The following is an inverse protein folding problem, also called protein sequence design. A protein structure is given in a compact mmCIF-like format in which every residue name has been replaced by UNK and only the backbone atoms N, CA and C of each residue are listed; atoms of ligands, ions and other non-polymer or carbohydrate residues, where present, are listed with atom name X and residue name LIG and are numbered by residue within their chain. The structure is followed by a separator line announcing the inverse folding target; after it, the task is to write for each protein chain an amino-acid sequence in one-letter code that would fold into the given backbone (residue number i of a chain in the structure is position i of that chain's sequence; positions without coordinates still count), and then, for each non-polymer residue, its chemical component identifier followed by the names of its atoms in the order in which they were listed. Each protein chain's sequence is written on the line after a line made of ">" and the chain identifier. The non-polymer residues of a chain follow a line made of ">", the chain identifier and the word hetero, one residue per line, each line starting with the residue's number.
data_IF_502662480635
#
_entry.id   IF_502662480635
#
_cell.length_a   1.000
_cell.length_b   1.000
_cell.length_c   1.000
_cell.angle_alpha   90.00
_cell.angle_beta   90.00
_cell.angle_gamma   90.00
#
_symmetry.space_group_name_H-M   'P 1'
#
loop_
_entity.id
_entity.type
_entity.pdbx_description
1 polymer ?
#
# COMPACT_ATOMS: atom_id res chain seq x y z
N UNK A 1 70.56 26.96 -38.10
CA UNK A 1 69.76 27.45 -36.68
C UNK A 1 68.62 27.22 -37.62
N UNK A 2 67.32 25.87 -37.10
CA UNK A 2 66.07 25.81 -37.29
C UNK A 2 64.96 25.82 -36.40
N UNK A 3 64.03 26.46 -36.28
CA UNK A 3 62.91 26.78 -35.21
C UNK A 3 61.60 25.87 -36.26
N UNK A 4 61.84 24.63 -35.37
CA UNK A 4 60.06 23.92 -35.73
C UNK A 4 59.36 24.39 -34.70
N UNK A 5 58.28 24.71 -35.41
CA UNK A 5 56.95 25.22 -35.09
C UNK A 5 56.12 23.73 -34.54
N UNK A 6 55.20 24.47 -33.52
CA UNK A 6 54.41 23.65 -32.50
C UNK A 6 53.07 23.79 -33.08
N UNK A 7 52.14 22.64 -33.79
CA UNK A 7 51.20 23.08 -34.19
C UNK A 7 50.42 22.22 -33.08
N UNK A 8 49.33 23.23 -32.61
CA UNK A 8 48.44 22.73 -31.55
C UNK A 8 47.11 21.84 -32.29
N UNK A 9 46.56 21.05 -31.94
CA UNK A 9 45.71 20.36 -32.05
C UNK A 9 44.63 20.57 -31.30
N UNK A 10 43.62 21.84 -31.40
CA UNK A 10 42.20 21.91 -30.16
C UNK A 10 41.14 20.73 -30.67
N UNK A 11 41.46 20.15 -29.90
CA UNK A 11 39.86 18.86 -29.82
C UNK A 11 38.92 19.27 -29.14
N UNK A 12 37.98 19.81 -29.85
CA UNK A 12 36.73 20.34 -29.70
C UNK A 12 35.69 19.00 -28.95
N UNK A 13 35.83 19.36 -27.85
CA UNK A 13 34.50 18.26 -26.99
C UNK A 13 32.75 19.17 -27.26
N UNK A 14 31.98 18.42 -28.26
CA UNK A 14 31.27 18.64 -28.22
C UNK A 14 30.32 17.59 -27.60
N UNK A 15 30.07 18.48 -26.11
CA UNK A 15 28.87 18.09 -25.05
C UNK A 15 27.59 17.69 -25.75
N UNK A 16 27.07 16.78 -26.24
CA UNK A 16 25.58 16.59 -26.32
C UNK A 16 24.81 16.37 -25.69
N UNK A 17 24.17 17.69 -24.60
CA UNK A 17 23.18 17.67 -24.28
C UNK A 17 22.03 17.09 -24.38
N UNK A 18 21.79 15.39 -24.07
CA UNK A 18 20.51 14.69 -24.01
C UNK A 18 19.59 15.73 -23.10
N UNK A 19 18.72 16.77 -24.08
CA UNK A 19 17.01 16.60 -23.00
C UNK A 19 16.67 15.63 -23.22
N UNK A 20 16.51 14.85 -22.42
CA UNK A 20 15.48 13.53 -21.95
C UNK A 20 14.18 14.31 -21.67
N UNK A 21 13.14 14.07 -22.31
CA UNK A 21 11.84 14.37 -22.48
C UNK A 21 11.68 13.52 -21.46
N UNK A 22 11.35 13.83 -20.29
CA UNK A 22 10.01 13.30 -19.35
C UNK A 22 8.53 13.34 -20.43
N UNK A 23 8.52 12.45 -20.45
CA UNK A 23 7.06 11.93 -20.57
C UNK A 23 6.35 12.64 -19.70
N UNK A 24 5.65 13.45 -19.23
CA UNK A 24 4.47 13.05 -18.17
C UNK A 24 3.50 11.94 -18.02
N UNK A 25 4.04 11.32 -16.99
CA UNK A 25 2.91 10.14 -17.35
C UNK A 25 1.21 10.79 -16.77
N UNK A 26 0.39 10.24 -17.61
CA UNK A 26 -0.65 10.33 -17.69
C UNK A 26 -1.45 10.13 -15.61
N UNK A 27 -2.19 11.27 -15.94
CA UNK A 27 -2.96 11.34 -14.17
C UNK A 27 -4.26 10.35 -14.46
N UNK A 28 -4.74 9.27 -14.07
CA UNK A 28 -5.68 8.56 -13.83
C UNK A 28 -6.82 8.69 -13.20
N UNK A 29 -7.81 9.36 -12.62
CA UNK A 29 -8.70 9.83 -11.95
C UNK A 29 -9.59 8.49 -11.35
N UNK A 30 -9.22 7.82 -9.90
CA UNK A 30 -10.27 6.27 -9.57
C UNK A 30 -10.83 6.91 -8.80
N UNK A 31 -12.02 6.04 -8.51
CA UNK A 31 -13.39 6.12 -7.71
C UNK A 31 -14.67 5.93 -8.34
N UNK A 32 -15.61 5.82 -7.74
CA UNK A 32 -17.09 5.93 -7.74
C UNK A 32 -18.17 6.85 -8.73
N UNK A 33 -17.48 8.12 -8.65
CA UNK A 33 -18.15 9.11 -8.93
C UNK A 33 -18.28 9.55 -10.63
N UNK A 34 -19.17 10.21 -11.01
CA UNK A 34 -19.43 9.89 -13.05
C UNK A 34 -17.92 11.00 -13.30
N UNK A 35 -17.73 9.92 -14.49
CA UNK A 35 -16.19 10.96 -15.29
C UNK A 35 -14.85 10.12 -14.55
N UNK A 36 -15.08 9.83 -13.77
CA UNK A 36 -14.08 8.80 -12.18
C UNK A 36 -13.70 7.18 -13.98
N UNK A 37 -12.21 6.90 -13.37
CA UNK A 37 -12.19 5.39 -13.98
C UNK A 37 -12.50 4.30 -12.89
N UNK A 38 -12.21 3.35 -12.95
CA UNK A 38 -12.47 2.14 -12.02
C UNK A 38 -11.28 1.12 -12.48
N UNK A 39 -10.74 1.36 -13.49
CA UNK A 39 -9.21 0.96 -13.74
C UNK A 39 -8.33 2.18 -14.19
N UNK A 40 -7.08 1.69 -13.44
CA UNK A 40 -5.58 2.40 -14.27
C UNK A 40 -4.58 1.12 -13.96
N UNK A 41 -4.14 1.18 -15.21
CA UNK A 41 -2.18 0.67 -15.72
C UNK A 41 -1.41 1.32 -15.51
N UNK A 42 0.05 0.87 -15.29
CA UNK A 42 1.21 1.48 -14.98
C UNK A 42 1.58 1.77 -17.01
N UNK A 43 2.19 2.73 -17.18
CA UNK A 43 2.89 3.56 -16.41
C UNK A 43 1.91 4.83 -15.95
N UNK A 44 1.71 5.37 -15.18
CA UNK A 44 0.87 6.23 -15.13
C UNK A 44 0.96 6.94 -13.25
N UNK A 45 0.36 7.78 -13.11
CA UNK A 45 -0.15 8.58 -11.74
C UNK A 45 -1.19 8.49 -11.52
N UNK A 46 -1.41 7.66 -10.31
CA UNK A 46 -2.91 7.15 -10.24
C UNK A 46 -3.65 8.37 -9.19
N UNK A 47 -4.74 9.06 -9.08
CA UNK A 47 -5.25 9.91 -7.83
C UNK A 47 -6.84 8.91 -7.72
N UNK A 48 -6.54 8.26 -6.32
CA UNK A 48 -7.92 7.53 -5.54
C UNK A 48 -8.76 8.60 -4.61
N UNK A 49 -10.14 8.55 -5.51
CA UNK A 49 -11.35 9.12 -4.15
C UNK A 49 -11.81 7.76 -4.15
N UNK A 50 -11.76 8.02 -2.42
CA UNK A 50 -12.38 6.88 -1.64
C UNK A 50 -13.63 7.32 -0.99
N UNK A 51 -14.27 8.81 -1.61
CA UNK A 51 -14.40 9.68 -0.45
C UNK A 51 -14.32 10.42 1.02
N UNK A 52 -13.57 9.33 1.92
CA UNK A 52 -13.22 9.79 3.56
C UNK A 52 -11.42 10.28 3.09
N UNK A 53 -10.99 9.00 2.26
CA UNK A 53 -9.57 9.35 1.58
C UNK A 53 -9.27 9.51 0.21
N UNK A 54 -8.69 10.62 0.37
CA UNK A 54 -7.92 10.83 -1.05
C UNK A 54 -6.57 10.95 -1.15
N UNK A 55 -5.79 9.94 -1.82
CA UNK A 55 -4.45 9.69 -2.24
C UNK A 55 -4.59 9.44 -3.80
N UNK A 56 -2.92 9.90 -3.73
CA UNK A 56 -1.94 9.56 -5.28
C UNK A 56 -1.07 8.15 -4.94
N UNK A 57 -0.72 7.62 -6.01
CA UNK A 57 0.16 6.27 -6.25
C UNK A 57 0.18 5.94 -7.33
N UNK A 58 1.60 6.01 -8.10
CA UNK A 58 2.55 5.63 -9.03
C UNK A 58 2.11 4.48 -9.45
N UNK A 59 1.97 4.66 -10.22
CA UNK A 59 2.19 2.70 -10.91
C UNK A 59 2.82 2.92 -11.73
N UNK A 60 3.75 2.02 -11.78
CA UNK A 60 4.74 1.69 -12.82
C UNK A 60 4.63 0.26 -14.01
N UNK A 61 5.10 0.05 -15.16
CA UNK A 61 5.03 -0.67 -15.69
C UNK A 61 4.55 -1.91 -14.86
N UNK A 62 3.43 -3.00 -15.66
CA UNK A 62 2.87 -4.21 -15.03
C UNK A 62 2.59 -4.13 -13.75
N UNK A 63 1.96 -3.04 -13.44
CA UNK A 63 1.17 -2.95 -12.50
C UNK A 63 -0.41 -1.96 -12.61
N UNK A 64 -1.14 -2.55 -11.64
CA UNK A 64 -2.33 -1.98 -12.07
C UNK A 64 -3.47 -1.85 -10.67
N UNK A 65 -4.28 -0.85 -10.78
CA UNK A 65 -4.73 -0.41 -9.66
C UNK A 65 -6.40 -0.49 -10.24
N UNK A 66 -7.19 -1.33 -9.71
CA UNK A 66 -8.83 -1.34 -9.58
C UNK A 66 -9.46 -0.72 -8.79
N UNK A 67 -10.60 -0.52 -9.30
CA UNK A 67 -11.60 0.26 -7.91
C UNK A 67 -12.86 -0.13 -8.23
N UNK A 68 -13.62 -1.16 -7.05
CA UNK A 68 -14.63 -1.71 -7.01
C UNK A 68 -15.50 -1.24 -5.70
N UNK A 69 -16.83 -0.74 -6.01
CA UNK A 69 -17.93 -0.66 -5.17
C UNK A 69 -16.94 0.93 -4.54
N UNK A 70 -16.07 0.83 -3.59
CA UNK A 70 -15.44 1.89 -2.81
C UNK A 70 -14.34 1.18 -1.99
N UNK A 71 -13.85 0.08 -2.85
CA UNK A 71 -12.12 0.02 -2.47
C UNK A 71 -11.30 -0.36 -3.55
N UNK A 72 -9.98 -0.01 -3.45
CA UNK A 72 -9.06 0.29 -4.51
C UNK A 72 -8.34 -1.60 -4.39
N UNK A 73 -8.33 -1.97 -5.34
CA UNK A 73 -6.91 -3.13 -5.09
C UNK A 73 -5.82 -3.10 -6.30
N UNK A 74 -4.49 -2.92 -5.40
CA UNK A 74 -3.00 -2.83 -6.47
C UNK A 74 -3.24 -4.80 -7.01
N UNK A 75 -2.76 -4.85 -8.12
CA UNK A 75 -2.03 -6.23 -8.41
C UNK A 75 -0.58 -5.94 -9.28
N UNK A 76 0.35 -6.33 -9.11
CA UNK A 76 2.07 -6.48 -9.93
C UNK A 76 1.61 -7.33 -10.91
N UNK A 77 1.42 -7.30 -11.99
CA UNK A 77 0.92 -8.21 -13.34
C UNK A 77 1.14 -7.81 -14.33
N UNK A 78 1.84 -8.48 -15.21
CA UNK A 78 1.67 -8.61 -16.96
C UNK A 78 0.59 -7.79 -17.24
N UNK A 79 -0.59 -8.88 -16.89
CA UNK A 79 -2.21 -8.73 -17.44
C UNK A 79 -2.89 -8.40 -16.34
N UNK A 80 -3.91 -7.75 -16.29
CA UNK A 80 -5.16 -7.61 -15.21
C UNK A 80 -5.88 -9.27 -14.96
N UNK A 81 -5.53 -9.32 -13.65
CA UNK A 81 -6.57 -10.96 -13.82
C UNK A 81 -8.02 -10.48 -14.00
N UNK A 82 -8.55 -11.58 -14.53
CA UNK A 82 -10.07 -11.55 -14.42
C UNK A 82 -10.71 -11.25 -13.69
N UNK A 83 -11.60 -11.21 -13.41
CA UNK A 83 -12.70 -10.61 -12.23
C UNK A 83 -13.00 -11.75 -11.19
N UNK A 84 -12.42 -13.27 -12.03
CA UNK A 84 -13.52 -14.26 -11.04
C UNK A 84 -11.98 -14.79 -10.68
N UNK A 85 -10.89 -14.14 -10.67
CA UNK A 85 -9.31 -14.39 -10.36
C UNK A 85 -8.59 -12.94 -9.56
N UNK A 86 -9.74 -12.37 -9.30
CA UNK A 86 -9.16 -10.77 -8.97
C UNK A 86 -9.54 -10.93 -7.73
N UNK A 87 -8.45 -10.36 -6.40
CA UNK A 87 -8.68 -10.03 -5.13
C UNK A 87 -9.77 -9.26 -4.83
N UNK A 88 -10.52 -9.71 -3.73
CA UNK A 88 -11.91 -8.52 -3.51
C UNK A 88 -11.67 -8.65 -1.81
N UNK A 89 -12.74 -7.54 -1.86
CA UNK A 89 -13.46 -7.31 -0.07
C UNK A 89 -13.92 -8.35 0.14
N UNK A 90 -13.84 -9.16 1.04
CA UNK A 90 -14.74 -10.38 1.83
C UNK A 90 -15.31 -9.16 3.23
N UNK A 91 -16.53 -9.48 3.76
CA UNK A 91 -17.16 -9.32 4.63
C UNK A 91 -18.32 -10.37 5.14
N UNK A 92 -18.12 -10.75 6.27
CA UNK A 92 -19.47 -11.53 7.19
C UNK A 92 -19.78 -10.69 8.51
N UNK A 93 -20.91 -10.69 8.37
CA UNK A 93 -21.34 -10.42 9.65
C UNK A 93 -21.23 -11.43 10.91
N UNK A 94 -20.92 -11.54 12.19
CA UNK A 94 -20.77 -12.21 13.13
C UNK A 94 -21.32 -12.37 14.40
N UNK A 95 -21.31 -12.63 15.47
CA UNK A 95 -22.55 -12.54 16.28
C UNK A 95 -21.44 -11.29 17.89
N UNK A 96 -20.15 -11.18 17.12
CA UNK A 96 -19.53 -10.32 17.82
C UNK A 96 -19.19 -8.82 16.76
N UNK A 97 -19.95 -8.87 15.85
CA UNK A 97 -19.89 -7.35 15.03
C UNK A 97 -19.28 -8.08 13.51
N UNK A 98 -19.06 -7.00 12.25
CA UNK A 98 -18.41 -7.64 11.33
C UNK A 98 -17.54 -7.54 11.32
N UNK A 99 -16.55 -8.60 10.84
CA UNK A 99 -15.10 -8.58 9.80
C UNK A 99 -15.23 -8.34 8.45
N UNK A 100 -14.15 -8.53 8.47
CA UNK A 100 -13.69 -7.45 6.79
C UNK A 100 -12.90 -8.10 6.44
N UNK A 101 -11.75 -8.77 5.11
CA UNK A 101 -10.56 -8.87 4.83
C UNK A 101 -10.54 -8.85 3.58
N UNK A 102 -9.21 -8.42 2.70
CA UNK A 102 -9.31 -8.72 1.38
C UNK A 102 -8.47 -9.94 1.11
N UNK A 103 -9.03 -10.71 0.43
CA UNK A 103 -8.75 -12.07 0.05
C UNK A 103 -8.54 -12.61 -1.22
N UNK A 104 -7.86 -13.15 -1.53
CA UNK A 104 -7.33 -13.96 -3.18
C UNK A 104 -8.20 -14.83 -3.04
N UNK A 105 -8.47 -15.09 -4.65
CA UNK A 105 -8.45 -16.63 -5.38
C UNK A 105 -7.18 -17.41 -5.32
N UNK A 106 -7.42 -18.47 -5.05
CA UNK A 106 -6.11 -19.93 -5.04
C UNK A 106 -4.96 -19.48 -5.59
N UNK A 107 -6.04 -19.34 -7.00
CA UNK A 107 -4.51 -19.75 -8.15
C UNK A 107 -3.76 -17.87 -8.35
N UNK A 108 -3.84 -16.90 -7.71
CA UNK A 108 -3.12 -15.76 -7.97
C UNK A 108 -1.78 -15.50 -7.01
N UNK A 109 -1.07 -15.92 -7.72
CA UNK A 109 0.54 -15.87 -7.18
C UNK A 109 1.07 -14.62 -6.89
N UNK A 110 0.80 -13.46 -7.94
CA UNK A 110 1.04 -12.40 -8.20
C UNK A 110 1.12 -11.15 -6.92
N UNK A 111 2.08 -10.34 -6.30
CA UNK A 111 1.80 -9.37 -5.51
C UNK A 111 0.34 -8.34 -5.59
N UNK A 112 0.16 -8.39 -4.57
CA UNK A 112 -1.26 -7.34 -4.51
C UNK A 112 -1.43 -6.79 -2.93
N UNK A 113 -2.33 -6.12 -2.93
CA UNK A 113 -3.28 -5.54 -2.08
C UNK A 113 -4.35 -5.23 -2.16
N UNK A 114 -5.75 -4.68 -0.96
CA UNK A 114 -6.48 -4.15 -1.12
C UNK A 114 -6.60 -3.26 -0.02
N UNK A 115 -6.84 -2.28 -0.11
CA UNK A 115 -7.20 -0.96 0.48
C UNK A 115 -8.54 -0.56 1.16
N UNK A 116 -8.62 0.05 2.28
CA UNK A 116 -9.74 0.63 2.74
C UNK A 116 -9.59 2.07 3.63
N UNK A 117 -10.54 2.94 3.91
CA UNK A 117 -10.49 4.41 4.86
C UNK A 117 -11.11 4.34 5.38
N UNK A 118 -10.51 4.70 6.46
CA UNK A 118 -11.31 4.89 8.13
C UNK A 118 -11.26 5.99 8.66
N UNK A 119 -11.72 6.75 9.59
CA UNK A 119 -11.40 7.60 10.77
C UNK A 119 -10.24 6.93 11.88
N UNK A 120 -9.30 7.66 12.78
CA UNK A 120 -8.53 7.45 13.71
C UNK A 120 -9.31 7.58 14.81
N UNK A 121 -10.91 7.51 14.87
CA UNK A 121 -11.64 7.76 15.56
C UNK A 121 -12.08 5.97 15.98
N UNK A 122 -12.03 5.34 15.03
CA UNK A 122 -12.42 3.65 15.17
C UNK A 122 -10.63 2.83 15.05
N UNK A 123 -9.99 3.63 15.94
CA UNK A 123 -8.91 2.95 16.46
C UNK A 123 -8.48 3.47 17.55
N UNK A 124 -7.29 2.47 17.98
CA UNK A 124 -6.03 2.71 19.26
C UNK A 124 -5.29 2.73 19.22
N UNK A 125 -4.64 3.59 18.30
CA UNK A 125 -3.53 3.75 17.60
C UNK A 125 -2.40 4.51 18.12
N UNK A 126 -3.15 5.29 19.70
CA UNK A 126 -2.20 6.18 20.40
C UNK A 126 -1.59 5.71 21.18
N UNK A 127 -0.40 6.13 21.94
CA UNK A 127 0.06 5.13 23.02
C UNK A 127 -1.44 5.68 24.49
N UNK A 128 -1.63 6.92 24.55
CA UNK A 128 -2.52 7.76 25.52
C UNK A 128 -4.26 7.31 24.96
N UNK A 129 -4.70 6.71 24.14
CA UNK A 129 -5.71 6.25 23.77
C UNK A 129 -6.26 5.74 24.98
N UNK A 130 -7.86 6.29 25.32
CA UNK A 130 -8.74 5.07 26.42
C UNK A 130 -10.18 5.43 25.44
N UNK A 131 -10.86 4.45 25.37
CA UNK A 131 -11.80 3.89 24.97
C UNK A 131 -12.66 5.26 25.85
N UNK A 132 -13.95 5.80 25.03
CA UNK A 132 -14.73 6.59 25.87
C UNK A 132 -15.87 5.70 26.53
N UNK A 133 -16.02 6.53 27.31
CA UNK A 133 -17.27 5.63 28.48
C UNK A 133 -18.43 5.44 27.93
N UNK A 134 -19.12 5.22 26.96
CA UNK A 134 -19.94 5.71 26.19
C UNK A 134 -20.42 4.75 24.59
N UNK A 135 -19.25 4.59 24.29
CA UNK A 135 -18.81 3.76 23.34
C UNK A 135 -20.10 2.42 23.01
N UNK A 136 -20.78 3.01 21.87
CA UNK A 136 -21.50 1.57 21.41
C UNK A 136 -20.58 0.36 21.33
N UNK A 137 -21.65 -0.78 21.63
CA UNK A 137 -20.60 -2.19 21.43
C UNK A 137 -19.51 -2.28 19.99
N UNK A 138 -20.76 -1.73 18.99
CA UNK A 138 -20.73 -1.93 17.57
C UNK A 138 -19.65 -1.03 17.20
N UNK A 139 -19.49 0.05 17.89
CA UNK A 139 -17.77 1.18 17.57
C UNK A 139 -16.93 -0.04 18.10
N UNK A 140 -16.65 -0.39 19.58
CA UNK A 140 -16.02 -1.46 19.87
C UNK A 140 -15.79 -2.60 19.24
N UNK A 141 -16.37 -2.76 18.81
CA UNK A 141 -15.87 -4.34 17.74
C UNK A 141 -15.10 -4.06 16.26
N UNK A 142 -16.28 -2.80 16.23
CA UNK A 142 -15.20 -2.01 14.71
C UNK A 142 -13.50 -1.72 15.02
N UNK A 143 -13.57 -1.18 16.32
CA UNK A 143 -12.15 -0.35 16.85
C UNK A 143 -11.35 -1.63 16.64
N UNK A 144 -11.52 -2.96 17.24
CA UNK A 144 -11.18 -4.12 17.80
C UNK A 144 -10.91 -4.61 15.99
N UNK A 145 -11.87 -4.72 15.66
CA UNK A 145 -11.28 -5.15 14.12
C UNK A 145 -10.24 -4.46 13.45
N UNK A 146 -10.27 -2.74 13.35
CA UNK A 146 -8.70 -2.27 12.32
C UNK A 146 -7.68 -2.14 13.24
N UNK A 147 -7.85 -2.16 14.50
CA UNK A 147 -6.55 -2.52 15.21
C UNK A 147 -5.40 -4.00 15.14
N UNK A 148 -6.78 -4.58 15.12
CA UNK A 148 -5.96 -6.17 14.83
C UNK A 148 -5.09 -5.88 13.22
N UNK A 149 -5.62 -5.12 12.15
CA UNK A 149 -5.50 -4.99 10.61
C UNK A 149 -3.85 -3.71 10.93
N UNK A 150 -4.18 -3.04 11.77
CA UNK A 150 -2.99 -2.07 12.44
C UNK A 150 -2.52 -2.38 13.10
N UNK A 151 -1.78 -3.29 13.74
CA UNK A 151 -1.05 -4.10 14.69
C UNK A 151 0.17 -3.39 15.29
N UNK A 152 0.09 -1.86 15.23
CA UNK A 152 1.13 -0.83 15.56
C UNK A 152 0.32 0.46 16.50
N UNK A 153 0.96 0.71 17.39
CA UNK A 153 0.98 2.00 18.24
C UNK A 153 1.82 3.23 17.76
N UNK A 154 1.46 4.55 17.34
CA UNK A 154 2.41 5.57 17.30
C UNK A 154 2.68 6.21 18.66
N UNK A 155 4.00 6.36 18.71
CA UNK A 155 4.30 6.52 20.25
C UNK A 155 5.54 8.06 19.71
N UNK A 156 6.36 8.76 20.30
CA UNK A 156 7.08 10.09 20.44
C UNK A 156 8.59 9.38 19.30
N UNK A 157 8.58 8.27 19.34
CA UNK A 157 9.43 7.71 18.43
C UNK A 157 9.40 6.75 17.21
N UNK A 158 8.23 7.48 16.63
CA UNK A 158 7.19 6.54 15.90
C UNK A 158 6.44 5.61 16.04
N UNK A 159 6.13 4.68 15.27
CA UNK A 159 5.74 3.36 14.86
C UNK A 159 6.50 2.52 15.51
N UNK A 160 5.35 1.81 16.49
CA UNK A 160 6.05 0.27 17.23
C UNK A 160 4.92 -0.75 17.23
N UNK A 161 5.83 -2.07 17.21
CA UNK A 161 4.43 -3.17 17.23
C UNK A 161 4.34 -3.09 18.41
N UNK A 162 2.47 -3.50 18.27
CA UNK A 162 1.91 -3.80 19.50
C UNK A 162 1.94 -5.05 19.83
N UNK A 163 0.81 -5.68 20.94
CA UNK A 163 0.70 -7.05 21.80
C UNK A 163 0.02 -7.50 19.89
N UNK A 164 -0.83 -7.21 19.27
CA UNK A 164 -1.72 -7.65 17.73
C UNK A 164 -0.76 -8.30 17.04
N UNK A 165 0.34 -7.56 17.08
CA UNK A 165 1.36 -7.91 15.52
C UNK A 165 1.93 -9.74 16.05
N UNK A 166 1.44 -10.14 17.61
CA UNK A 166 2.25 -11.25 18.26
C UNK A 166 3.80 -11.47 18.52
N UNK A 167 4.26 -12.79 17.90
CA UNK A 167 6.03 -12.48 18.25
C UNK A 167 6.58 -11.97 17.14
N UNK A 168 7.69 -10.93 17.57
CA UNK A 168 8.68 -10.35 16.98
C UNK A 168 9.82 -11.07 15.42
N UNK A 169 9.68 -12.18 16.23
CA UNK A 169 10.37 -13.31 14.86
C UNK A 169 9.21 -13.83 14.06
N UNK A 170 7.46 -13.31 14.28
CA UNK A 170 6.90 -13.67 13.25
C UNK A 170 6.77 -12.99 11.62
N UNK A 171 7.45 -11.84 11.59
CA UNK A 171 7.20 -10.82 11.06
C UNK A 171 8.20 -9.74 10.75
N UNK A 172 8.30 -9.37 9.39
CA UNK A 172 9.20 -8.14 9.43
C UNK A 172 8.04 -7.12 9.38
N UNK A 173 8.92 -5.85 10.18
CA UNK A 173 8.20 -4.82 10.39
C UNK A 173 9.45 -3.40 10.03
N UNK A 174 8.40 -2.42 9.55
CA UNK A 174 9.52 -1.26 8.70
C UNK A 174 7.88 0.04 8.86
N UNK A 175 8.56 1.51 9.41
CA UNK A 175 7.98 2.06 9.02
C UNK A 175 8.74 3.25 8.96
N UNK A 176 7.46 4.26 8.32
CA UNK A 176 8.42 5.73 7.97
C UNK A 176 7.35 7.04 8.71
N UNK A 177 8.03 7.99 8.48
CA UNK A 177 7.11 9.18 8.76
C UNK A 177 7.49 10.17 7.47
N UNK A 178 6.97 11.08 7.15
CA UNK A 178 7.45 12.60 6.42
C UNK A 178 5.85 12.89 6.17
N UNK A 179 6.03 14.14 5.75
CA UNK A 179 4.79 15.45 5.95
C UNK A 179 3.50 15.06 4.73
N UNK A 180 3.72 14.25 3.79
CA UNK A 180 2.50 13.36 2.97
C UNK A 180 2.21 12.57 3.99
N UNK A 181 2.40 11.46 4.80
CA UNK A 181 2.09 10.28 5.52
C UNK A 181 3.26 9.88 6.52
N UNK A 182 2.40 9.21 7.38
CA UNK A 182 3.10 8.15 8.60
C UNK A 182 2.43 6.87 7.83
N UNK A 183 3.61 5.94 8.62
CA UNK A 183 2.61 4.50 8.25
C UNK A 183 3.83 3.48 8.74
N UNK A 184 3.69 2.55 8.45
CA UNK A 184 4.20 0.98 8.79
C UNK A 184 3.77 0.48 7.86
N UNK A 185 4.10 -0.77 7.56
CA UNK A 185 4.01 -2.48 6.88
C UNK A 185 4.64 -3.31 7.88
N UNK A 186 3.75 -4.01 7.90
CA UNK A 186 4.21 -5.88 8.46
C UNK A 186 4.19 -7.33 6.96
N UNK A 187 5.40 -7.89 6.94
CA UNK A 187 4.87 -9.04 6.38
C UNK A 187 5.02 -9.91 7.44
N UNK A 188 3.75 -10.84 7.60
CA UNK A 188 3.67 -11.89 8.80
C UNK A 188 4.85 -13.30 7.93
N UNK A 189 5.23 -13.92 8.28
CA UNK A 189 6.00 -15.06 7.93
C UNK A 189 5.49 -16.61 7.89
N UNK A 190 5.42 -17.71 6.96
CA UNK A 190 4.93 -18.69 7.38
C UNK A 190 6.31 -19.35 8.52
N UNK A 191 5.88 -20.43 9.31
CA UNK A 191 6.86 -20.95 9.96
C UNK A 191 7.81 -21.43 9.73
N UNK A 192 8.12 -21.96 8.20
CA UNK A 192 10.06 -21.68 7.45
C UNK A 192 10.44 -20.37 7.35
N UNK A 193 9.44 -19.27 7.37
CA UNK A 193 9.86 -17.72 7.03
C UNK A 193 10.84 -17.83 5.49
N UNK A 194 10.16 -18.61 4.84
CA UNK A 194 10.27 -18.40 3.26
C UNK A 194 9.60 -17.81 2.47
N UNK A 195 8.44 -17.21 3.10
CA UNK A 195 7.01 -16.77 2.27
C UNK A 195 6.47 -15.42 3.41
N UNK A 196 6.11 -14.97 2.94
CA UNK A 196 4.82 -14.16 3.72
C UNK A 196 3.46 -14.64 2.80
N UNK A 197 2.78 -14.73 4.20
CA UNK A 197 1.45 -15.26 3.98
C UNK A 197 0.75 -14.13 4.66
N UNK A 198 0.64 -12.97 4.98
CA UNK A 198 0.20 -11.82 5.23
C UNK A 198 0.44 -11.00 5.12
N UNK A 199 0.05 -9.39 4.44
CA UNK A 199 0.31 -8.58 4.71
C UNK A 199 -0.18 -7.37 4.99
N UNK A 200 -0.30 -6.44 6.14
CA UNK A 200 -0.90 -5.36 6.54
C UNK A 200 0.16 -4.65 6.96
N UNK A 201 -0.84 -3.34 6.14
CA UNK A 201 -0.01 -1.45 6.42
C UNK A 201 -0.64 -1.21 6.60
N UNK A 202 -0.72 0.62 7.95
CA UNK A 202 -1.56 1.37 7.96
C UNK A 202 -0.93 2.90 7.28
N UNK A 203 -1.41 3.52 6.99
CA UNK A 203 -0.88 4.75 6.41
C UNK A 203 -1.97 5.96 7.23
N UNK A 204 -1.15 7.20 7.85
CA UNK A 204 -2.22 7.88 8.80
C UNK A 204 -1.75 9.26 8.21
N UNK A 205 -3.11 10.16 8.08
CA UNK A 205 -2.77 11.48 7.86
C UNK A 205 -4.05 12.36 8.71
N UNK A 206 -3.56 13.19 9.31
CA UNK A 206 -4.60 14.37 10.19
C UNK A 206 -5.67 12.86 10.54
N UNK A 207 -6.87 12.83 10.28
CA UNK A 207 -7.74 11.90 10.93
C UNK A 207 -8.04 10.41 9.87
N UNK A 208 -7.40 10.52 8.86
CA UNK A 208 -7.27 9.86 7.84
C UNK A 208 -6.88 8.41 8.23
N UNK A 209 -7.27 7.14 8.28
CA UNK A 209 -6.31 6.14 8.04
C UNK A 209 -6.56 4.93 6.98
N UNK A 210 -5.05 5.03 5.82
CA UNK A 210 -5.99 4.04 4.80
C UNK A 210 -5.14 2.84 5.47
N UNK A 211 -5.95 1.55 5.47
CA UNK A 211 -6.00 0.15 5.75
C UNK A 211 -5.20 -0.06 4.49
N UNK A 212 -3.99 -1.49 4.41
CA UNK A 212 -4.10 -2.14 3.62
C UNK A 212 -3.84 -3.36 3.82
N UNK A 213 -4.25 -4.36 3.06
CA UNK A 213 -4.06 -5.93 3.42
C UNK A 213 -4.32 -6.14 2.36
N UNK A 214 -3.35 -7.75 2.15
CA UNK A 214 -3.50 -8.75 1.24
C UNK A 214 -2.98 -10.20 2.16
N UNK A 215 -4.58 -11.28 2.59
CA UNK A 215 -4.58 -12.32 3.47
C UNK A 215 -4.82 -13.72 2.42
N UNK A 216 -4.84 -14.61 2.78
CA UNK A 216 -5.89 -15.53 2.25
C UNK A 216 -7.07 -16.22 3.12
N UNK A 217 -8.37 -15.83 2.75
CA UNK A 217 -9.53 -16.25 3.50
C UNK A 217 -9.82 -17.63 2.98
N UNK A 218 -9.06 -18.65 2.10
CA UNK A 218 -9.23 -19.84 2.05
C UNK A 218 -8.25 -21.18 2.79
N UNK A 219 -8.78 -22.16 2.15
CA UNK A 219 -7.83 -23.51 2.32
C UNK A 219 -6.36 -22.98 1.57
N UNK A 220 -6.10 -22.29 0.78
CA UNK A 220 -4.83 -22.67 0.02
C UNK A 220 -4.08 -20.86 0.77
N UNK A 221 -3.10 -20.89 1.71
CA UNK A 221 -2.28 -20.03 2.25
C UNK A 221 -1.52 -18.74 1.54
N UNK A 222 -1.63 -17.49 1.35
CA UNK A 222 -1.35 -16.27 0.75
C UNK A 222 0.29 -17.28 0.71
N UNK A 223 1.43 -16.75 -0.70
CA UNK A 223 2.30 -17.34 -0.72
C UNK A 223 3.41 -16.12 -1.52
N UNK A 224 3.44 -14.98 -1.25
CA UNK A 224 4.41 -13.78 -1.12
C UNK A 224 5.85 -13.96 -1.03
N UNK A 225 6.26 -14.24 -2.39
CA UNK A 225 8.04 -14.04 -2.74
C UNK A 225 8.47 -12.73 -1.66
N UNK A 226 9.68 -12.36 -1.26
CA UNK A 226 10.36 -11.84 -1.02
C UNK A 226 10.69 -10.66 -1.79
N UNK A 227 11.10 -11.02 -3.29
CA UNK A 227 10.75 -10.02 -4.62
C UNK A 227 9.69 -9.35 -4.27
N UNK A 228 7.86 -10.00 -4.14
CA UNK A 228 7.38 -9.40 -3.94
C UNK A 228 6.59 -8.86 -2.85
N UNK A 229 7.17 -9.10 -1.73
CA UNK A 229 6.84 -8.49 -0.68
C UNK A 229 7.82 -6.42 -1.19
N UNK A 230 8.68 -6.88 -1.20
CA UNK A 230 9.28 -5.26 -2.00
C UNK A 230 8.69 -4.74 -2.75
N UNK A 231 7.94 -5.12 -3.76
CA UNK A 231 7.05 -4.72 -4.79
C UNK A 231 6.18 -3.81 -3.93
N UNK A 232 5.48 -4.55 -2.98
CA UNK A 232 4.40 -4.00 -2.11
C UNK A 232 4.62 -2.77 -1.81
N UNK A 233 5.83 -3.00 -0.98
CA UNK A 233 6.56 -1.87 0.13
C UNK A 233 6.78 -0.63 -1.19
N UNK A 234 7.65 -1.25 -2.07
CA UNK A 234 7.79 -0.08 -3.17
C UNK A 234 6.67 1.21 -3.50
N UNK A 235 5.65 0.28 -3.89
CA UNK A 235 4.03 0.85 -4.24
C UNK A 235 3.63 1.47 -2.97
N UNK A 236 2.99 0.53 -1.59
CA UNK A 236 3.06 1.22 -0.49
C UNK A 236 3.68 2.99 0.24
N UNK A 237 4.89 3.02 0.22
CA UNK A 237 5.29 3.89 0.29
C UNK A 237 5.28 4.93 -0.90
N UNK A 238 4.77 4.54 -2.41
CA UNK A 238 4.63 5.69 -3.22
C UNK A 238 3.26 6.37 -3.19
N UNK A 239 2.24 5.94 -1.87
CA UNK A 239 1.04 6.63 -1.69
C UNK A 239 1.43 7.66 -0.90
N UNK A 240 0.67 8.78 -1.12
CA UNK A 240 0.84 9.88 -0.85
C UNK A 240 -0.85 10.47 -0.90
N UNK A 241 -1.24 10.73 0.60
CA UNK A 241 -2.54 11.66 0.78
C UNK A 241 -2.80 13.32 0.09
N UNK A 242 -3.77 14.00 -0.55
CA UNK A 242 -4.18 15.05 -0.97
C UNK A 242 -4.93 15.77 -0.09
#
# INVERSE_FOLDING_TARGET
>A
MSIQGFRGLLFGLFALAQTGYGVAADTVLLGSAPGQSTIASGPAETVVDMGSCRFSMPLVQDQWLTFDDFYPVFVAAKQLPKPSSAPRLWQAQTSSGAEWHFEKPANLSQPWFGLMCENTEYFSLLTDWKPPEDDAFAVQVLRDDNDRRCPATLTDQGWVPNSLAGRANTYTFEQWGGEKSSGFIFGFHDKSRRHITRVAFCLLRGKDVLIGSAESGSATPLSISAQGFEQIKTAVRGIAFQ
#
